data_IF_682582454864
#
_entry.id   IF_682582454864
#
_cell.length_a   1.000
_cell.length_b   1.000
_cell.length_c   1.000
_cell.angle_alpha   90.00
_cell.angle_beta   90.00
_cell.angle_gamma   90.00
#
_symmetry.space_group_name_H-M   'P 1'
#
loop_
_entity.id
_entity.type
_entity.pdbx_description
1 polymer ?
#
# COMPACT_ATOMS: atom_id res chain seq x y z
N UNK A 1 -2.07 -22.19 -20.99
CA UNK A 1 -2.73 -21.79 -19.36
C UNK A 1 -1.44 -21.95 -18.93
N UNK A 2 -0.96 -20.46 -18.09
CA UNK A 2 0.21 -20.65 -17.22
C UNK A 2 0.00 -21.13 -15.59
N UNK A 3 1.31 -22.02 -15.22
CA UNK A 3 1.06 -22.96 -14.29
C UNK A 3 0.98 -21.87 -12.97
N UNK A 4 -0.19 -21.50 -11.70
CA UNK A 4 -0.18 -21.01 -10.98
C UNK A 4 1.16 -21.52 -10.21
N UNK A 5 1.97 -20.63 -10.31
CA UNK A 5 2.84 -20.58 -8.74
C UNK A 5 2.23 -20.85 -6.79
N UNK A 6 2.23 -21.65 -6.36
CA UNK A 6 1.42 -22.42 -5.18
C UNK A 6 2.02 -21.42 -3.95
N UNK A 7 2.85 -20.35 -4.47
CA UNK A 7 3.87 -19.25 -3.33
C UNK A 7 4.26 -18.23 -4.57
N UNK A 8 3.35 -17.56 -4.61
CA UNK A 8 3.74 -16.11 -5.28
C UNK A 8 4.90 -15.40 -4.22
N UNK A 9 5.76 -14.47 -4.72
CA UNK A 9 6.92 -13.89 -4.21
C UNK A 9 6.20 -12.52 -3.93
N UNK A 10 4.76 -12.17 -4.16
CA UNK A 10 4.07 -10.98 -4.22
C UNK A 10 2.50 -11.15 -3.96
N UNK A 11 1.74 -10.59 -3.73
CA UNK A 11 0.25 -10.26 -3.96
C UNK A 11 0.16 -8.99 -4.19
N UNK A 12 -1.08 -9.17 -6.01
CA UNK A 12 -1.12 -7.52 -6.45
C UNK A 12 -2.77 -7.15 -6.06
N UNK A 13 -2.27 -5.97 -5.62
CA UNK A 13 -3.66 -5.40 -5.21
C UNK A 13 -3.89 -4.10 -6.46
N UNK A 14 -4.96 -3.94 -6.68
CA UNK A 14 -5.51 -3.01 -7.67
C UNK A 14 -6.21 -2.31 -6.88
N UNK A 15 -6.41 -0.96 -6.64
CA UNK A 15 -6.76 0.15 -5.79
C UNK A 15 -7.60 1.49 -6.76
N UNK A 16 -8.70 1.15 -6.42
CA UNK A 16 -9.47 3.10 -7.02
C UNK A 16 -9.03 3.91 -6.22
N UNK A 17 -8.96 5.08 -6.88
CA UNK A 17 -8.22 6.16 -6.47
C UNK A 17 -8.90 7.48 -7.20
N UNK A 18 -9.15 8.57 -6.46
CA UNK A 18 -9.59 9.75 -7.42
C UNK A 18 -8.36 10.04 -7.95
N UNK A 19 -8.37 11.03 -8.80
CA UNK A 19 -7.53 11.39 -9.75
C UNK A 19 -6.70 12.46 -8.82
N UNK A 20 -7.07 13.35 -8.23
CA UNK A 20 -6.71 14.01 -7.03
C UNK A 20 -5.94 12.82 -5.76
N UNK A 21 -5.90 12.00 -5.07
CA UNK A 21 -5.18 11.16 -4.59
C UNK A 21 -4.14 10.36 -5.60
N UNK A 22 -4.33 10.51 -6.31
CA UNK A 22 -3.70 9.79 -7.47
C UNK A 22 -2.50 10.88 -7.44
N UNK A 23 -2.82 12.50 -7.92
CA UNK A 23 -1.91 13.18 -8.08
C UNK A 23 -0.92 13.30 -6.73
N UNK A 24 -1.65 12.86 -5.85
CA UNK A 24 -0.81 12.90 -4.52
C UNK A 24 0.21 12.42 -4.26
N UNK A 25 -0.28 10.71 -4.59
CA UNK A 25 0.54 9.57 -4.82
C UNK A 25 2.16 9.95 -5.13
N UNK A 26 1.55 10.34 -7.06
CA UNK A 26 2.76 10.93 -7.64
C UNK A 26 3.75 12.36 -7.28
N UNK A 27 3.47 13.22 -6.65
CA UNK A 27 3.87 13.96 -6.19
C UNK A 27 4.90 13.33 -5.43
N UNK A 28 4.15 12.37 -4.09
CA UNK A 28 4.86 11.90 -2.97
C UNK A 28 6.09 11.37 -3.29
N UNK A 29 5.77 9.95 -4.38
CA UNK A 29 6.45 9.53 -4.95
C UNK A 29 7.83 9.96 -5.30
N UNK A 30 7.79 11.21 -6.23
CA UNK A 30 8.55 12.00 -6.65
C UNK A 30 9.77 12.58 -5.62
N UNK A 31 8.95 13.07 -4.92
CA UNK A 31 10.31 13.66 -3.52
C UNK A 31 10.34 13.08 -2.77
N UNK A 32 10.22 11.72 -2.50
CA UNK A 32 10.89 10.90 -1.29
C UNK A 32 11.61 9.51 -2.38
N UNK A 33 11.69 9.94 -3.60
CA UNK A 33 12.76 8.93 -4.55
C UNK A 33 11.81 7.42 -4.02
N UNK A 34 11.15 7.47 -3.89
CA UNK A 34 10.63 6.12 -3.39
C UNK A 34 9.05 5.37 -4.43
N UNK A 35 9.32 4.26 -4.86
CA UNK A 35 8.13 3.96 -5.46
C UNK A 35 6.65 3.61 -4.88
N UNK A 36 5.71 3.78 -5.79
CA UNK A 36 4.68 4.14 -5.07
C UNK A 36 4.22 2.72 -3.86
N UNK A 37 4.35 1.73 -4.74
CA UNK A 37 4.52 0.00 -3.65
C UNK A 37 5.16 0.29 -2.52
N UNK A 38 6.67 1.13 -2.05
CA UNK A 38 7.49 1.18 -1.14
C UNK A 38 6.64 1.82 0.17
N UNK A 39 5.89 3.53 -0.47
CA UNK A 39 4.87 3.99 0.39
C UNK A 39 3.87 3.40 0.93
N UNK A 40 3.07 2.54 -0.03
CA UNK A 40 2.17 2.46 0.39
C UNK A 40 2.28 1.12 1.00
N UNK A 41 3.19 0.17 1.47
CA UNK A 41 3.85 -0.89 2.39
C UNK A 41 4.25 -0.30 3.53
N UNK A 42 4.90 1.00 3.56
CA UNK A 42 5.45 1.97 4.77
C UNK A 42 4.13 2.51 5.49
N UNK A 43 2.94 2.73 4.65
CA UNK A 43 1.92 3.52 5.30
C UNK A 43 0.75 2.21 5.59
N UNK A 44 0.63 0.62 5.47
CA UNK A 44 -0.06 -0.22 6.16
C UNK A 44 1.17 -0.57 7.19
N UNK A 45 2.11 -0.37 7.28
CA UNK A 45 2.91 -0.91 8.26
C UNK A 45 2.98 0.41 10.01
N UNK A 46 2.72 1.69 9.15
CA UNK A 46 2.37 2.71 9.71
C UNK A 46 0.95 2.67 10.60
N UNK A 47 -0.13 2.07 9.78
CA UNK A 47 -1.13 2.02 9.55
C UNK A 47 -1.84 0.72 10.49
N UNK A 48 -1.81 0.09 10.32
CA UNK A 48 -2.10 -1.66 11.04
C UNK A 48 -1.75 -1.42 12.61
N UNK A 49 -0.46 -0.82 12.77
CA UNK A 49 -0.29 -0.57 14.52
C UNK A 49 -1.13 -0.24 15.22
N UNK A 50 -1.77 1.20 14.54
CA UNK A 50 -2.88 2.24 15.22
C UNK A 50 -3.87 1.31 14.97
N UNK A 51 -4.46 0.62 14.61
CA UNK A 51 -5.65 -0.04 14.33
C UNK A 51 -5.45 -0.91 15.48
N UNK A 52 -4.45 -1.56 15.50
CA UNK A 52 -4.31 -2.82 16.39
C UNK A 52 -4.87 -2.05 17.78
N UNK A 53 -4.40 -1.00 18.29
CA UNK A 53 -4.48 -0.27 19.44
C UNK A 53 -6.15 0.28 19.52
N UNK A 54 -6.42 1.08 18.51
CA UNK A 54 -8.02 1.42 18.65
C UNK A 54 -9.21 -0.12 19.01
N UNK A 55 -8.59 -1.17 18.57
CA UNK A 55 -9.92 -2.25 18.72
C UNK A 55 -9.31 -2.84 20.13
N UNK A 56 -8.61 -2.63 20.91
CA UNK A 56 -7.87 -2.94 21.97
C UNK A 56 -8.76 -2.03 23.47
N UNK A 57 -9.36 -1.11 22.38
CA UNK A 57 -10.13 0.19 23.97
C UNK A 57 -11.80 -0.05 23.57
N UNK A 58 -12.01 -0.68 22.97
CA UNK A 58 -13.64 -1.28 23.08
C UNK A 58 -13.41 -2.34 23.53
#
# INVERSE_FOLDING_TARGET
MGKYKEHPKYNVLSIRVSDEEKAFLDEISKRERSSITELMREAIRSYVPHLATLQKQH
#
